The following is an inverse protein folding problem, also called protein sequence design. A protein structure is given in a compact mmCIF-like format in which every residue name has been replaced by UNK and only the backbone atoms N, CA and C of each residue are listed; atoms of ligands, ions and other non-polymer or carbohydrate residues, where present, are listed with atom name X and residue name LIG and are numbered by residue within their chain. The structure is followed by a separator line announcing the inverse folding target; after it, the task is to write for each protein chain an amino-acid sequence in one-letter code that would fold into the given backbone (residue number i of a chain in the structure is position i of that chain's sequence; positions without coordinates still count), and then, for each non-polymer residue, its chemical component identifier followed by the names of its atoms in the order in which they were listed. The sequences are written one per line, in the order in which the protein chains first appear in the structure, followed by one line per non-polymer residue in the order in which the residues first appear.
data_IF_881802032610
#
_entry.id   IF_881802032610
#
_cell.length_a   1.000
_cell.length_b   1.000
_cell.length_c   1.000
_cell.angle_alpha   90.00
_cell.angle_beta   90.00
_cell.angle_gamma   90.00
#
_symmetry.space_group_name_H-M   'P 1'
#
loop_
_entity.id
_entity.type
_entity.pdbx_description
1 polymer ?
#
# COMPACT_ATOMS: atom_id res chain seq x y z
N UNK A 1 0.78 12.24 6.02
CA UNK A 1 -0.50 11.98 6.81
C UNK A 1 -0.85 12.35 8.54
N UNK A 2 0.38 11.39 9.18
CA UNK A 2 1.11 11.19 10.66
C UNK A 2 1.50 12.93 11.14
N UNK A 3 2.17 13.31 10.61
CA UNK A 3 2.75 14.53 10.66
C UNK A 3 1.69 15.81 10.41
N UNK A 4 0.96 15.95 9.86
CA UNK A 4 -0.08 16.74 9.71
C UNK A 4 -0.96 16.81 10.69
N UNK A 5 -1.85 15.62 10.78
CA UNK A 5 -2.53 15.58 12.14
C UNK A 5 -1.93 15.42 13.35
N UNK A 6 -0.82 15.19 13.86
CA UNK A 6 -0.21 15.89 14.83
C UNK A 6 0.13 17.67 14.84
N UNK A 7 0.55 17.73 14.10
CA UNK A 7 0.45 19.51 13.99
C UNK A 7 -1.42 20.12 13.99
N UNK A 8 -1.87 19.33 13.75
CA UNK A 8 -3.60 19.63 14.27
C UNK A 8 -4.04 19.28 15.64
N UNK A 9 -3.26 18.54 16.15
CA UNK A 9 -3.63 17.80 17.57
C UNK A 9 -2.95 18.65 18.23
N UNK A 10 -1.66 19.14 18.22
CA UNK A 10 -0.88 20.03 18.58
C UNK A 10 -0.94 21.45 18.51
N UNK A 11 -2.40 22.10 18.52
CA UNK A 11 -2.68 22.87 18.26
C UNK A 11 -2.32 23.95 17.63
N UNK A 12 -0.73 23.75 16.26
CA UNK A 12 0.05 24.45 15.63
C UNK A 12 -0.53 25.19 14.28
N UNK A 13 -1.62 24.74 13.59
CA UNK A 13 -2.55 24.79 13.15
C UNK A 13 -3.43 24.19 12.76
N UNK A 14 -4.46 24.90 12.47
CA UNK A 14 -6.19 24.68 11.87
C UNK A 14 -6.09 23.77 10.56
N UNK A 15 -7.25 22.13 10.31
CA UNK A 15 -7.41 21.47 9.47
C UNK A 15 -7.24 22.22 8.10
N UNK A 16 -7.46 23.41 7.61
CA UNK A 16 -7.73 23.95 6.46
C UNK A 16 -6.04 24.33 6.25
N UNK A 17 -5.28 25.01 7.18
CA UNK A 17 -4.10 25.44 6.58
C UNK A 17 -3.23 23.98 6.23
N UNK A 18 -3.27 23.30 7.52
CA UNK A 18 -2.89 22.03 7.42
C UNK A 18 -3.03 21.08 6.05
N UNK A 19 -4.05 21.09 5.76
CA UNK A 19 -4.85 20.34 4.17
C UNK A 19 -3.81 21.41 2.76
N UNK A 20 -4.05 22.68 2.82
CA UNK A 20 -3.03 23.44 2.47
C UNK A 20 -1.38 22.72 1.94
N UNK A 21 -0.87 22.92 3.20
CA UNK A 21 0.73 22.71 3.54
C UNK A 21 0.86 21.37 3.12
N UNK A 22 0.19 20.26 3.39
CA UNK A 22 0.32 18.73 3.90
C UNK A 22 -0.39 18.22 2.30
N UNK A 23 -0.93 19.18 1.48
CA UNK A 23 -1.57 18.66 0.12
C UNK A 23 -2.36 17.17 0.47
N UNK A 24 -3.50 17.59 1.49
CA UNK A 24 -4.16 16.19 1.97
C UNK A 24 -6.02 16.69 1.53
N UNK A 25 -6.89 15.91 1.34
CA UNK A 25 -8.04 16.35 1.60
C UNK A 25 -8.74 16.65 2.97
N UNK A 26 -9.15 17.74 2.88
CA UNK A 26 -9.34 18.34 4.71
C UNK A 26 -10.38 17.18 5.34
N UNK A 27 -11.06 16.57 4.38
CA UNK A 27 -12.27 15.45 5.15
C UNK A 27 -10.91 14.51 5.74
N UNK A 28 -10.45 14.19 5.20
CA UNK A 28 -9.52 13.20 5.24
C UNK A 28 -8.44 13.75 6.36
N UNK A 29 -8.12 14.74 6.70
CA UNK A 29 -7.43 15.07 7.74
C UNK A 29 -8.45 15.23 8.91
N UNK A 30 -9.65 16.08 9.12
CA UNK A 30 -10.37 16.01 10.21
C UNK A 30 -10.97 14.37 10.53
N UNK A 31 -11.10 13.59 9.64
CA UNK A 31 -11.40 12.24 9.95
C UNK A 31 -10.27 11.74 11.30
N UNK A 32 -8.98 11.64 10.54
CA UNK A 32 -7.90 11.25 11.71
C UNK A 32 -7.50 12.11 12.70
N UNK A 33 -8.01 13.48 12.80
CA UNK A 33 -7.70 14.28 14.67
C UNK A 33 -8.86 13.96 14.63
N UNK A 34 -10.37 13.23 14.25
CA UNK A 34 -11.50 13.47 15.59
C UNK A 34 -10.89 11.88 16.11
N UNK A 35 -10.47 10.93 15.27
CA UNK A 35 -9.93 9.10 15.75
C UNK A 35 -8.58 9.48 16.74
N UNK A 36 -7.38 10.20 16.36
CA UNK A 36 -6.59 11.13 17.42
C UNK A 36 -7.03 11.39 18.86
N UNK A 37 -7.80 12.25 18.32
CA UNK A 37 -8.99 13.02 19.57
C UNK A 37 -9.32 11.76 20.57
N UNK A 38 -10.09 11.10 20.16
CA UNK A 38 -10.73 10.21 20.93
C UNK A 38 -10.32 8.71 21.61
N UNK A 39 -9.04 8.47 20.77
CA UNK A 39 -7.93 7.48 21.22
C UNK A 39 -6.59 8.14 20.65
N UNK A 40 -5.73 8.55 21.69
CA UNK A 40 -4.30 9.12 21.34
C UNK A 40 -3.68 7.98 20.71
N UNK A 41 -3.70 6.50 21.47
CA UNK A 41 -3.07 5.78 20.81
C UNK A 41 -3.55 5.41 19.02
N UNK A 42 -4.56 6.05 18.78
CA UNK A 42 -5.11 5.68 17.60
C UNK A 42 -3.89 5.44 15.97
N UNK A 43 -3.43 4.60 15.59
CA UNK A 43 -2.38 4.58 14.21
C UNK A 43 -3.09 5.02 13.33
N UNK A 44 -2.63 5.65 12.43
CA UNK A 44 -3.08 6.06 10.97
C UNK A 44 -2.44 4.87 10.15
N UNK A 45 -3.05 3.65 10.50
CA UNK A 45 -2.91 1.66 9.76
C UNK A 45 -3.33 2.74 8.40
N UNK A 46 -3.01 2.52 6.90
CA UNK A 46 -3.25 2.53 5.55
C UNK A 46 -3.18 1.10 4.95
N UNK A 47 -3.02 -0.07 5.79
CA UNK A 47 -2.51 -1.46 5.50
C UNK A 47 -4.19 -2.21 5.75
N UNK A 48 -5.06 -1.28 6.65
CA UNK A 48 -6.43 -1.98 6.93
C UNK A 48 -7.28 -1.88 5.58
N UNK A 49 -6.61 -1.87 4.51
CA UNK A 49 -7.61 -2.47 3.37
C UNK A 49 -7.81 -3.58 2.94
N UNK A 50 -8.63 -4.03 1.80
CA UNK A 50 -9.08 -5.67 1.80
C UNK A 50 -7.87 -5.91 1.19
N UNK A 51 -6.86 -5.37 0.10
CA UNK A 51 -5.78 -5.51 -0.54
C UNK A 51 -4.44 -5.28 0.30
N UNK A 52 -3.92 -6.39 0.29
CA UNK A 52 -2.58 -6.20 0.90
C UNK A 52 -1.37 -6.96 -0.07
N UNK A 53 0.05 -6.40 0.12
CA UNK A 53 1.19 -7.00 -0.45
C UNK A 53 1.16 -8.44 -0.80
N UNK A 54 0.86 -9.08 -1.48
CA UNK A 54 1.03 -10.92 -1.30
C UNK A 54 2.00 -11.52 -1.18
N UNK A 55 3.34 -10.74 -2.53
CA UNK A 55 4.83 -10.74 -2.40
C UNK A 55 5.16 -10.13 -1.35
N UNK A 56 6.56 -11.06 -0.85
CA UNK A 56 7.78 -10.34 0.50
C UNK A 56 8.45 -9.63 -0.60
N UNK A 57 8.94 -8.45 -0.32
CA UNK A 57 10.13 -7.58 -0.49
C UNK A 57 11.11 -8.75 -1.95
N UNK A 58 11.72 -9.59 -1.65
CA UNK A 58 12.11 -10.91 -1.78
C UNK A 58 11.78 -11.78 -3.12
N UNK A 59 10.45 -11.83 -2.69
CA UNK A 59 9.63 -12.63 -3.97
C UNK A 59 9.54 -11.38 -5.08
N UNK A 60 9.18 -10.55 -4.87
CA UNK A 60 9.19 -9.09 -6.55
C UNK A 60 10.32 -8.94 -6.97
N UNK A 61 11.93 -9.05 -5.78
CA UNK A 61 12.63 -8.58 -7.09
C UNK A 61 12.90 -10.20 -7.72
N UNK A 62 12.75 -11.33 -7.06
CA UNK A 62 13.16 -12.19 -7.93
C UNK A 62 12.08 -12.77 -9.21
N UNK A 63 10.95 -12.45 -9.27
CA UNK A 63 9.82 -11.82 -10.03
C UNK A 63 10.51 -10.60 -11.78
N UNK A 64 10.83 -9.62 -10.74
CA UNK A 64 11.37 -9.07 -11.43
C UNK A 64 12.69 -9.27 -12.61
N UNK A 65 13.97 -9.81 -11.55
CA UNK A 65 14.80 -10.53 -12.42
C UNK A 65 14.41 -11.16 -13.25
N UNK A 66 13.73 -12.10 -13.20
CA UNK A 66 12.82 -13.67 -14.18
C UNK A 66 12.68 -12.59 -15.51
N UNK A 67 11.65 -11.94 -14.89
CA UNK A 67 11.11 -10.89 -16.11
C UNK A 67 12.18 -10.34 -17.38
N UNK A 68 12.97 -9.40 -16.36
CA UNK A 68 13.93 -8.48 -17.35
C UNK A 68 15.21 -9.83 -18.36
N UNK A 69 15.71 -11.43 -17.48
CA UNK A 69 15.88 -12.02 -17.99
C UNK A 69 14.98 -13.21 -19.45
N UNK A 70 13.91 -12.87 -19.15
CA UNK A 70 12.99 -13.74 -19.75
C UNK A 70 13.10 -12.34 -21.62
N UNK A 71 12.83 -11.23 -21.12
CA UNK A 71 13.09 -10.09 -22.29
C UNK A 71 14.47 -9.82 -23.09
N UNK A 72 15.38 -10.35 -22.20
CA UNK A 72 16.69 -10.22 -22.70
C UNK A 72 17.14 -12.01 -23.93
N UNK A 73 16.62 -12.57 -23.64
CA UNK A 73 15.97 -13.45 -24.40
C UNK A 73 15.26 -13.66 -25.36
N UNK A 74 14.75 -13.02 -25.37
CA UNK A 74 13.49 -12.31 -26.92
C UNK A 74 12.23 -13.24 -26.38
N UNK A 75 11.97 -13.67 -25.52
CA UNK A 75 10.72 -14.77 -24.54
C UNK A 75 10.12 -13.59 -24.09
N UNK A 76 9.77 -12.49 -24.52
CA UNK A 76 8.75 -11.37 -24.04
C UNK A 76 7.70 -11.83 -23.76
N UNK A 77 6.88 -11.92 -22.10
CA UNK A 77 5.83 -12.87 -21.96
C UNK A 77 4.72 -11.30 -21.90
N UNK A 78 3.52 -11.77 -22.02
CA UNK A 78 2.17 -11.10 -22.53
C UNK A 78 1.98 -10.99 -20.70
N UNK A 79 0.95 -9.37 -20.61
CA UNK A 79 0.03 -9.24 -19.33
C UNK A 79 -0.31 -10.70 -18.70
N UNK A 80 -1.01 -11.29 -19.63
CA UNK A 80 -1.51 -12.61 -19.17
C UNK A 80 -0.43 -13.63 -18.74
N UNK A 81 0.30 -14.09 -19.15
CA UNK A 81 1.22 -15.16 -18.93
C UNK A 81 2.17 -14.19 -17.68
N UNK A 82 2.38 -12.85 -17.53
CA UNK A 82 2.70 -12.23 -16.03
C UNK A 82 2.32 -12.89 -14.97
N UNK A 83 0.51 -12.77 -15.55
CA UNK A 83 -0.43 -12.70 -14.28
C UNK A 83 -0.29 -14.44 -13.53
N UNK A 84 -0.41 -14.98 -15.32
CA UNK A 84 -0.29 -16.66 -14.33
C UNK A 84 1.36 -16.82 -14.27
N UNK A 85 1.78 -16.38 -14.25
CA UNK A 85 3.50 -16.47 -13.49
C UNK A 85 3.27 -16.10 -11.98
N UNK A 86 2.73 -14.75 -11.76
CA UNK A 86 2.89 -14.48 -10.39
C UNK A 86 1.75 -15.40 -9.54
N UNK A 87 0.90 -15.75 -10.48
CA UNK A 87 -0.40 -16.62 -9.59
C UNK A 87 0.44 -17.85 -9.22
N UNK A 88 1.27 -18.23 -10.23
CA UNK A 88 2.07 -20.07 -9.87
C UNK A 88 3.04 -19.65 -8.73
N UNK A 89 3.72 -18.37 -8.71
CA UNK A 89 4.57 -18.08 -7.82
C UNK A 89 4.24 -17.91 -6.45
N UNK A 90 2.65 -17.24 -6.10
CA UNK A 90 1.84 -16.84 -5.13
C UNK A 90 1.87 -18.54 -4.32
N UNK A 91 1.06 -19.47 -5.33
CA UNK A 91 0.33 -20.74 -5.00
C UNK A 91 1.86 -21.70 -4.46
N UNK A 92 2.91 -21.49 -5.22
CA UNK A 92 3.77 -22.23 -4.41
C UNK A 92 4.99 -21.73 -3.10
N UNK A 93 4.34 -20.46 -3.07
CA UNK A 93 4.91 -20.02 -1.87
C UNK A 93 3.85 -19.83 -0.73
N UNK A 94 2.87 -20.79 -0.93
CA UNK A 94 1.38 -20.70 0.33
C UNK A 94 0.83 -19.31 0.40
N UNK A 95 0.49 -18.71 -0.31
CA UNK A 95 -0.24 -17.50 -0.31
C UNK A 95 -1.48 -17.70 -0.10
N UNK A 96 -1.87 -18.26 0.69
CA UNK A 96 -3.32 -18.63 0.51
C UNK A 96 -4.57 -17.80 0.73
N UNK A 97 -4.92 -16.96 -0.03
CA UNK A 97 -5.87 -15.77 -0.77
C UNK A 97 -6.70 -16.20 -1.85
N UNK A 98 -6.57 -17.15 -2.60
CA UNK A 98 -6.88 -17.69 -3.71
C UNK A 98 -7.10 -19.14 -3.70
N UNK A 99 -8.57 -19.48 -2.60
CA UNK A 99 -9.37 -20.43 -2.91
C UNK A 99 -10.38 -20.08 -3.94
N UNK A 100 -10.60 -20.97 -4.82
CA UNK A 100 -11.47 -21.45 -5.86
C UNK A 100 -12.68 -20.24 -6.15
N UNK A 101 -12.77 -19.17 -6.95
CA UNK A 101 -14.21 -18.89 -7.36
C UNK A 101 -14.46 -19.36 -8.49
#
# INVERSE_FOLDING_TARGET
MERAVAAVVSGAMGCKKASIQFQLPQTTLERYVKKRRTDPNSVIDKTAGKYHCVFTQDQEVELVVYLKDMQKRLFGLTLKELRKLAYQLAVRNGCEQFEEA
#
